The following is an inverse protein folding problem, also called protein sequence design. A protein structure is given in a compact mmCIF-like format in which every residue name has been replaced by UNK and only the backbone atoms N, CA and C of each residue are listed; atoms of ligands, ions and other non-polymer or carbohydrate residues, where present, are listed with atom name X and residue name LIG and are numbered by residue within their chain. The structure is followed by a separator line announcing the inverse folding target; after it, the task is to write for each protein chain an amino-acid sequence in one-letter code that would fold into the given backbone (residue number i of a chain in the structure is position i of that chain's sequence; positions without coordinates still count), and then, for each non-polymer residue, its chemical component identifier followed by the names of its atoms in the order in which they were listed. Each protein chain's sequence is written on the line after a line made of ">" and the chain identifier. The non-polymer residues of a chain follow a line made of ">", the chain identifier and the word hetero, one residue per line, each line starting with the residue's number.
data_IF_382635007229
#
_entry.id   IF_382635007229
#
_cell.length_a   1.000
_cell.length_b   1.000
_cell.length_c   1.000
_cell.angle_alpha   90.00
_cell.angle_beta   90.00
_cell.angle_gamma   90.00
#
_symmetry.space_group_name_H-M   'P 1'
#
loop_
_entity.id
_entity.type
_entity.pdbx_description
1 polymer ?
#
# COMPACT_ATOMS: atom_id res chain seq x y z
N UNK A 1 -17.73 18.08 5.15
CA UNK A 1 -16.64 16.75 4.52
C UNK A 1 -15.36 16.74 4.72
N UNK A 2 -14.80 15.82 5.24
CA UNK A 2 -13.42 16.03 5.47
C UNK A 2 -12.78 16.29 4.49
N UNK A 3 -11.37 17.19 4.84
CA UNK A 3 -10.80 17.57 3.17
C UNK A 3 -10.19 16.41 2.38
N UNK A 4 -10.31 16.08 1.56
CA UNK A 4 -9.62 15.28 0.33
C UNK A 4 -8.26 15.18 0.55
N UNK A 5 -7.43 14.47 1.54
CA UNK A 5 -6.09 14.30 1.39
C UNK A 5 -5.47 13.37 0.79
N UNK A 6 -4.82 13.74 -0.74
CA UNK A 6 -4.56 13.08 -1.54
C UNK A 6 -3.23 13.18 -1.23
N UNK A 7 -2.41 12.70 0.00
CA UNK A 7 -1.24 12.26 0.31
C UNK A 7 -0.48 10.85 0.48
N UNK A 8 -1.70 9.74 -0.09
CA UNK A 8 -1.06 8.68 -0.31
C UNK A 8 -1.60 7.77 -1.31
N UNK A 9 -0.65 7.17 -1.61
CA UNK A 9 -1.47 6.08 -2.97
C UNK A 9 -1.67 5.40 -2.58
N UNK A 10 -1.68 4.49 -0.92
CA UNK A 10 -2.48 3.75 -0.54
C UNK A 10 -3.96 3.59 -1.00
N UNK A 11 -4.63 4.84 -1.18
CA UNK A 11 -6.29 4.63 -1.83
C UNK A 11 -6.62 4.09 -3.16
N UNK A 12 -5.22 3.91 -3.92
CA UNK A 12 -5.55 2.31 -4.96
C UNK A 12 -5.38 1.05 -3.97
N UNK A 13 -4.28 1.02 -3.03
CA UNK A 13 -4.61 -0.13 -2.18
C UNK A 13 -6.09 -0.35 -1.86
N UNK A 14 -6.83 0.00 -1.12
CA UNK A 14 -8.07 0.24 -0.66
C UNK A 14 -8.90 0.24 -1.43
N UNK A 15 -8.99 0.04 -2.95
CA UNK A 15 -10.02 -0.16 -3.50
C UNK A 15 -9.57 -1.77 -4.05
N UNK A 16 -8.92 -2.60 -3.83
CA UNK A 16 -8.50 -3.96 -4.10
C UNK A 16 -9.84 -4.34 -3.02
N UNK A 17 -9.68 -5.72 -2.98
CA UNK A 17 -10.64 -6.77 -2.06
C UNK A 17 -9.73 -6.77 -0.63
N UNK A 18 -10.90 -6.29 0.39
CA UNK A 18 -10.67 -6.63 1.44
C UNK A 18 -9.80 -7.66 2.38
N UNK A 19 -10.98 -9.14 2.14
CA UNK A 19 -10.46 -10.36 2.98
C UNK A 19 -10.45 -10.93 1.54
N UNK A 20 -9.59 -12.47 1.62
CA UNK A 20 -9.51 -13.29 0.30
C UNK A 20 -9.68 -14.53 1.20
N UNK A 21 -10.17 -15.40 0.67
CA UNK A 21 -10.47 -16.85 1.41
C UNK A 21 -9.98 -17.61 -0.24
N UNK A 22 -9.14 -18.70 0.31
CA UNK A 22 -8.42 -19.68 -0.65
C UNK A 22 -8.64 -21.31 0.22
N UNK A 23 -8.11 -22.06 -0.84
CA UNK A 23 -7.96 -23.53 -0.12
C UNK A 23 -6.16 -23.70 0.67
N UNK A 24 -6.22 -24.28 1.15
CA UNK A 24 -5.16 -24.71 1.87
C UNK A 24 -3.80 -25.21 0.63
N UNK A 25 -4.11 -26.25 -0.32
CA UNK A 25 -3.43 -26.29 -1.50
C UNK A 25 -3.41 -25.42 -2.10
N UNK A 26 -3.94 -23.91 -2.33
CA UNK A 26 -4.00 -22.89 -3.50
C UNK A 26 -4.80 -23.11 -4.35
N UNK A 27 -5.56 -24.24 -4.31
CA UNK A 27 -7.06 -24.28 -4.80
C UNK A 27 -8.33 -24.97 -4.35
N UNK A 28 -9.55 -23.99 -4.32
CA UNK A 28 -11.14 -23.99 -3.55
C UNK A 28 -11.96 -25.02 -4.53
N UNK A 29 -11.97 -25.81 -4.28
CA UNK A 29 -13.29 -26.45 -4.75
C UNK A 29 -14.44 -25.95 -4.42
N UNK A 30 -16.35 -25.92 -5.03
CA UNK A 30 -17.76 -25.41 -4.31
C UNK A 30 -16.84 -23.98 -3.98
N UNK A 31 -16.05 -23.03 -4.52
CA UNK A 31 -16.06 -21.52 -4.37
C UNK A 31 -17.61 -20.80 -4.46
N UNK A 32 -18.55 -21.29 -5.06
CA UNK A 32 -19.78 -20.75 -4.92
C UNK A 32 -20.49 -20.70 -3.61
N UNK A 33 -20.61 -22.08 -3.11
CA UNK A 33 -20.66 -22.57 -1.80
C UNK A 33 -20.08 -21.26 -0.49
N UNK A 34 -18.78 -21.00 -1.15
CA UNK A 34 -17.90 -20.25 0.41
C UNK A 34 -17.91 -19.06 -0.16
N UNK A 35 -18.56 -18.39 -1.87
CA UNK A 35 -19.36 -17.33 -1.70
C UNK A 35 -20.18 -16.80 -0.84
N UNK A 36 -21.18 -17.83 -1.14
CA UNK A 36 -22.40 -17.77 -0.49
C UNK A 36 -23.01 -17.72 1.11
N UNK A 37 -21.51 -18.62 1.52
CA UNK A 37 -21.77 -18.68 3.17
C UNK A 37 -21.12 -17.12 3.58
N UNK A 38 -20.20 -16.88 2.62
CA UNK A 38 -19.31 -15.46 3.15
C UNK A 38 -19.88 -14.68 3.14
N UNK A 39 -20.89 -14.50 1.76
CA UNK A 39 -22.28 -13.27 1.85
C UNK A 39 -23.33 -13.26 2.61
N UNK A 40 -23.31 -14.21 3.99
CA UNK A 40 -24.24 -14.04 5.09
C UNK A 40 -23.89 -13.12 5.90
N UNK A 41 -22.56 -13.26 5.71
CA UNK A 41 -21.89 -12.05 7.13
C UNK A 41 -22.47 -10.68 6.41
N UNK A 42 -23.17 -9.83 7.49
CA UNK A 42 -23.67 -8.52 7.22
C UNK A 42 -22.33 -7.45 6.54
N UNK A 43 -21.34 -7.15 7.07
CA UNK A 43 -20.44 -6.27 6.49
C UNK A 43 -19.80 -7.06 4.86
N UNK A 44 -20.16 -7.85 4.90
CA UNK A 44 -19.53 -8.37 3.32
C UNK A 44 -20.22 -8.14 2.35
N UNK A 45 -19.88 -7.14 1.41
CA UNK A 45 -20.85 -6.61 -0.01
C UNK A 45 -20.63 -7.04 -1.21
N UNK A 46 -19.81 -8.02 -1.48
CA UNK A 46 -19.55 -8.59 -2.78
C UNK A 46 -18.46 -9.61 -2.54
N UNK A 47 -18.69 -11.08 -3.17
CA UNK A 47 -17.58 -11.75 -3.01
C UNK A 47 -17.19 -11.80 -5.03
N UNK A 48 -15.94 -12.05 -5.59
CA UNK A 48 -15.75 -12.42 -6.53
C UNK A 48 -14.73 -14.15 -6.19
N UNK A 49 -15.23 -15.12 -7.29
CA UNK A 49 -14.09 -16.21 -7.68
C UNK A 49 -12.82 -15.36 -8.43
N UNK A 50 -11.05 -16.12 -7.50
CA UNK A 50 -10.38 -15.58 -8.99
C UNK A 50 -9.38 -16.65 -9.13
N UNK A 51 -8.61 -17.05 -10.06
CA UNK A 51 -7.80 -17.44 -10.21
C UNK A 51 -6.29 -16.86 -10.49
N UNK A 52 -5.50 -17.43 -9.06
CA UNK A 52 -3.89 -16.79 -9.34
C UNK A 52 -2.60 -17.53 -9.64
N UNK A 53 -1.54 -17.13 -10.45
CA UNK A 53 -0.88 -18.21 -11.18
C UNK A 53 -0.07 -17.24 -11.57
N UNK A 54 1.42 -17.41 -11.57
CA UNK A 54 2.66 -16.99 -12.12
C UNK A 54 2.79 -17.62 -13.54
N UNK A 55 3.19 -16.39 -14.81
CA UNK A 55 2.90 -17.12 -16.13
C UNK A 55 4.49 -16.05 -16.71
N UNK A 56 4.50 -16.28 -17.77
CA UNK A 56 5.58 -15.33 -18.60
C UNK A 56 4.89 -15.24 -19.66
N UNK A 57 4.85 -13.98 -19.94
CA UNK A 57 4.32 -13.07 -21.40
C UNK A 57 5.43 -13.07 -22.67
N UNK A 58 5.35 -13.35 -23.36
CA UNK A 58 5.88 -13.50 -24.31
C UNK A 58 5.23 -12.76 -25.73
N UNK A 59 6.06 -11.80 -26.09
CA UNK A 59 5.75 -10.93 -27.33
C UNK A 59 7.26 -10.56 -28.10
N UNK A 60 7.39 -10.91 -29.78
CA UNK A 60 8.41 -10.79 -30.44
C UNK A 60 9.30 -11.49 -29.56
N UNK A 61 10.37 -10.75 -29.52
CA UNK A 61 11.97 -11.08 -28.52
C UNK A 61 11.79 -10.48 -27.06
N UNK A 62 10.53 -10.10 -26.58
CA UNK A 62 10.57 -9.36 -25.25
C UNK A 62 9.89 -10.88 -24.28
N UNK A 63 10.59 -11.02 -23.40
CA UNK A 63 9.63 -11.66 -22.07
C UNK A 63 9.58 -11.20 -21.15
N UNK A 64 8.63 -11.60 -20.32
CA UNK A 64 8.23 -10.93 -19.05
C UNK A 64 7.26 -11.92 -18.05
N UNK A 65 8.33 -12.00 -16.73
CA UNK A 65 7.39 -12.44 -15.96
C UNK A 65 6.10 -11.90 -15.17
N UNK A 66 4.80 -12.69 -14.76
CA UNK A 66 3.97 -11.75 -15.20
C UNK A 66 2.65 -12.84 -14.28
N UNK A 67 2.10 -11.67 -12.90
CA UNK A 67 1.51 -12.76 -12.29
C UNK A 67 -0.30 -12.42 -12.97
N UNK A 68 -0.62 -13.74 -13.57
CA UNK A 68 -1.93 -13.84 -14.18
C UNK A 68 -3.01 -13.62 -13.41
N UNK A 69 -4.18 -12.80 -13.35
CA UNK A 69 -5.63 -13.69 -12.66
C UNK A 69 -6.66 -13.95 -13.77
N UNK A 70 -7.13 -14.68 -13.30
CA UNK A 70 -8.38 -15.17 -14.07
C UNK A 70 -9.91 -14.38 -13.28
N UNK A 71 -10.31 -13.96 -13.89
CA UNK A 71 -11.44 -13.47 -13.16
C UNK A 71 -12.87 -12.87 -13.64
N UNK A 72 -13.71 -13.13 -13.28
CA UNK A 72 -15.21 -13.28 -13.74
C UNK A 72 -15.42 -11.66 -14.06
N UNK A 73 -15.61 -10.93 -14.94
CA UNK A 73 -15.87 -9.27 -15.33
C UNK A 73 -16.59 -8.93 -14.54
N UNK A 74 -18.05 -9.56 -14.55
CA UNK A 74 -19.24 -8.81 -13.91
C UNK A 74 -19.27 -8.41 -12.11
N UNK A 75 -18.45 -9.68 -11.41
CA UNK A 75 -18.10 -9.94 -10.27
C UNK A 75 -16.98 -9.23 -9.99
N UNK A 76 -15.95 -8.79 -10.82
CA UNK A 76 -14.77 -7.83 -10.09
C UNK A 76 -15.15 -6.62 -10.13
N UNK A 77 -16.01 -6.27 -10.78
CA UNK A 77 -16.43 -4.99 -11.06
C UNK A 77 -16.80 -4.72 -9.43
N UNK A 78 -17.79 -5.70 -8.69
CA UNK A 78 -18.37 -5.07 -7.49
C UNK A 78 -17.37 -5.37 -6.48
N UNK A 79 -16.44 -6.15 -6.48
CA UNK A 79 -15.29 -5.81 -6.02
C UNK A 79 -13.82 -5.29 -5.74
N UNK A 80 -13.56 -5.16 -7.53
CA UNK A 80 -12.41 -4.14 -7.47
C UNK A 80 -13.06 -3.00 -8.54
N UNK A 81 -12.81 -1.64 -7.83
CA UNK A 81 -12.97 -0.25 -8.88
C UNK A 81 -11.42 -0.18 -10.07
N UNK A 82 -11.76 -1.65 -10.70
CA UNK A 82 -10.94 -1.59 -12.05
C UNK A 82 -11.67 -0.84 -13.28
N UNK A 83 -12.70 -0.99 -13.55
CA UNK A 83 -13.58 -0.83 -14.69
C UNK A 83 -12.86 0.80 -14.76
N UNK A 84 -13.19 1.38 -13.69
CA UNK A 84 -12.51 2.93 -13.56
C UNK A 84 -11.10 3.20 -14.12
N UNK A 85 -10.36 2.07 -14.30
CA UNK A 85 -9.00 2.54 -14.49
C UNK A 85 -8.77 2.32 -15.64
N UNK A 86 -9.81 2.26 -16.72
CA UNK A 86 -9.36 1.65 -18.37
C UNK A 86 -8.85 2.04 -19.13
N UNK A 87 -7.83 2.30 -19.36
CA UNK A 87 -7.45 3.48 -20.77
C UNK A 87 -7.98 3.34 -21.97
N UNK A 88 -8.36 1.84 -22.19
CA UNK A 88 -8.16 1.66 -23.72
C UNK A 88 -9.35 0.19 -23.14
N UNK A 89 -10.52 0.19 -23.93
CA UNK A 89 -11.06 -1.29 -23.92
C UNK A 89 -12.18 -1.20 -22.62
N UNK A 90 -13.07 -2.30 -22.51
CA UNK A 90 -13.83 -2.63 -21.20
C UNK A 90 -13.68 -3.62 -20.88
N UNK A 91 -13.59 -3.86 -19.20
CA UNK A 91 -13.84 -5.35 -18.84
C UNK A 91 -14.30 -6.22 -19.25
N UNK A 92 -15.70 -5.98 -19.60
CA UNK A 92 -16.71 -6.91 -20.56
C UNK A 92 -16.11 -7.40 -21.68
N UNK A 93 -15.07 -7.42 -22.08
CA UNK A 93 -14.06 -7.74 -23.79
C UNK A 93 -13.49 -8.65 -23.59
N UNK A 94 -13.38 -8.92 -22.23
CA UNK A 94 -12.95 -10.61 -21.54
C UNK A 94 -13.94 -11.52 -21.43
N UNK A 95 -13.94 -12.56 -22.95
CA UNK A 95 -15.30 -13.00 -22.93
C UNK A 95 -14.82 -14.82 -22.53
N UNK A 96 -15.39 -15.56 -22.14
CA UNK A 96 -14.83 -17.06 -22.25
C UNK A 96 -14.61 -17.35 -23.36
N UNK A 97 -13.49 -18.43 -23.36
CA UNK A 97 -12.62 -19.24 -24.94
C UNK A 97 -12.25 -18.17 -26.04
N UNK A 98 -12.61 -16.60 -25.85
CA UNK A 98 -11.77 -15.99 -26.39
C UNK A 98 -10.30 -15.29 -26.42
N UNK A 99 -9.85 -15.84 -25.28
CA UNK A 99 -8.75 -15.86 -25.11
C UNK A 99 -7.94 -14.33 -24.92
N UNK A 100 -8.92 -13.27 -24.26
CA UNK A 100 -8.30 -11.89 -24.41
C UNK A 100 -7.45 -11.67 -23.06
N UNK A 101 -7.10 -10.95 -23.43
CA UNK A 101 -5.93 -10.62 -21.77
C UNK A 101 -6.05 -9.10 -21.76
N UNK A 102 -6.34 -8.47 -20.41
CA UNK A 102 -6.22 -7.19 -20.20
C UNK A 102 -4.75 -6.97 -20.00
N UNK A 103 -3.80 -6.15 -20.13
CA UNK A 103 -2.53 -5.78 -19.36
C UNK A 103 -2.39 -4.62 -18.74
N UNK A 104 -1.33 -4.12 -17.64
CA UNK A 104 -1.05 -2.89 -17.57
C UNK A 104 -0.40 -2.26 -18.15
N UNK A 105 -0.59 -0.59 -17.83
CA UNK A 105 0.26 -0.04 -18.72
C UNK A 105 1.87 0.09 -18.89
N UNK A 106 2.12 -0.25 -18.25
CA UNK A 106 3.76 -0.44 -18.06
C UNK A 106 4.44 -1.77 -18.39
N UNK A 107 3.05 -2.81 -18.54
CA UNK A 107 3.78 -4.08 -18.69
C UNK A 107 3.86 -4.19 -20.36
N UNK A 108 2.65 -3.58 -21.22
CA UNK A 108 2.39 -3.25 -22.17
C UNK A 108 3.53 -2.35 -22.70
N UNK A 109 3.84 -1.36 -21.97
CA UNK A 109 5.02 -0.58 -22.75
C UNK A 109 6.26 -1.12 -22.31
N UNK A 110 6.23 -1.89 -21.78
CA UNK A 110 7.77 -2.42 -21.59
C UNK A 110 7.70 -3.67 -22.41
N UNK A 111 6.92 -4.26 -22.87
CA UNK A 111 6.34 -5.72 -24.04
C UNK A 111 6.94 -4.80 -25.65
N UNK A 112 6.17 -3.38 -25.57
CA UNK A 112 6.26 -2.83 -26.89
C UNK A 112 4.78 -3.50 -27.46
N UNK A 113 3.65 -3.65 -26.56
CA UNK A 113 2.42 -4.56 -26.64
C UNK A 113 1.72 -3.44 -27.11
N UNK A 114 0.15 -3.19 -27.88
CA UNK A 114 -0.53 -2.60 -28.39
C UNK A 114 -2.12 -3.42 -28.38
N UNK A 115 -3.24 -2.37 -28.32
CA UNK A 115 -4.63 -3.07 -28.55
C UNK A 115 -4.62 -4.19 -29.79
N UNK A 116 -4.84 -5.11 -29.89
CA UNK A 116 -5.24 -6.15 -30.69
C UNK A 116 -4.11 -7.15 -30.93
N UNK A 117 -2.60 -6.99 -30.24
CA UNK A 117 -1.57 -7.80 -30.26
C UNK A 117 -1.88 -8.62 -29.86
N UNK A 118 -1.34 -9.89 -30.48
CA UNK A 118 -1.29 -11.03 -29.60
C UNK A 118 0.06 -11.62 -28.83
N UNK A 119 -0.63 -12.03 -28.21
CA UNK A 119 0.95 -12.05 -26.88
C UNK A 119 0.98 -13.52 -25.97
N UNK A 120 1.97 -14.08 -26.42
CA UNK A 120 2.04 -15.54 -25.78
C UNK A 120 2.07 -15.66 -24.49
N UNK A 121 0.84 -16.68 -23.56
CA UNK A 121 1.09 -16.79 -22.31
C UNK A 121 2.07 -17.83 -22.22
N UNK A 122 2.72 -18.25 -21.35
CA UNK A 122 3.50 -19.37 -20.57
C UNK A 122 3.47 -19.64 -19.66
N UNK A 123 2.65 -21.24 -19.07
CA UNK A 123 2.73 -21.11 -17.90
C UNK A 123 3.59 -22.12 -17.15
N UNK A 124 4.15 -22.33 -16.51
CA UNK A 124 5.56 -22.87 -15.89
C UNK A 124 4.86 -24.26 -15.37
N UNK A 125 3.72 -24.30 -15.41
CA UNK A 125 3.08 -25.67 -14.98
C UNK A 125 2.89 -26.34 -16.44
N UNK A 126 3.99 -27.33 -16.52
CA UNK A 126 3.91 -27.97 -18.24
C UNK A 126 3.26 -29.02 -17.29
N UNK A 127 3.38 -29.66 -18.96
CA UNK A 127 3.01 -31.47 -19.06
C UNK A 127 4.34 -32.02 -18.35
N UNK A 128 4.07 -33.03 -17.42
CA UNK A 128 5.25 -33.98 -16.75
C UNK A 128 5.64 -35.14 -17.82
N UNK A 129 6.04 -34.90 -19.10
CA UNK A 129 6.52 -36.36 -19.73
C UNK A 129 7.82 -36.76 -19.14
N UNK A 130 7.77 -38.21 -19.86
CA UNK A 130 8.92 -38.98 -19.17
C UNK A 130 10.54 -38.38 -19.63
N UNK A 131 10.67 -37.57 -20.65
CA UNK A 131 11.33 -37.08 -21.50
C UNK A 131 11.71 -35.41 -20.82
N UNK A 132 10.73 -34.73 -20.44
CA UNK A 132 10.56 -33.34 -20.18
C UNK A 132 9.86 -32.64 -19.97
N UNK A 133 9.65 -31.75 -18.63
CA UNK A 133 8.44 -30.64 -18.35
C UNK A 133 8.31 -29.66 -19.70
N UNK A 134 6.87 -29.81 -20.37
CA UNK A 134 6.96 -28.80 -21.26
C UNK A 134 5.85 -27.96 -21.16
N UNK A 135 6.40 -26.99 -20.87
CA UNK A 135 5.45 -25.18 -20.65
C UNK A 135 4.30 -25.74 -21.27
N UNK A 136 3.05 -24.98 -20.66
CA UNK A 136 1.93 -24.46 -21.78
C UNK A 136 2.25 -23.36 -22.36
N UNK A 137 1.66 -23.39 -23.65
CA UNK A 137 1.78 -22.10 -24.19
C UNK A 137 0.30 -21.70 -24.77
N UNK A 138 -0.22 -20.44 -24.58
CA UNK A 138 -2.02 -20.17 -25.33
C UNK A 138 -1.42 -18.38 -25.84
N UNK A 139 -1.93 -18.48 -26.96
CA UNK A 139 -1.99 -16.98 -27.54
C UNK A 139 -3.29 -16.16 -26.95
N UNK A 140 -2.76 -15.36 -26.34
CA UNK A 140 -3.61 -14.32 -26.10
C UNK A 140 -3.86 -13.02 -27.09
N UNK A 141 -5.20 -12.62 -26.99
CA UNK A 141 -5.55 -11.03 -27.59
C UNK A 141 -5.36 -10.25 -26.73
N UNK A 142 -4.68 -9.09 -26.88
CA UNK A 142 -4.98 -7.84 -25.77
C UNK A 142 -5.97 -6.96 -26.22
N UNK A 143 -7.06 -6.98 -24.81
CA UNK A 143 -8.58 -5.90 -25.61
C UNK A 143 -8.41 -5.77 -24.47
N UNK A 144 -7.57 -5.01 -23.58
CA UNK A 144 -8.23 -3.93 -22.74
C UNK A 144 -6.10 -3.53 -22.42
N UNK A 145 -5.95 -2.27 -21.56
CA UNK A 145 -5.35 -2.22 -21.60
C UNK A 145 -5.36 -0.82 -19.58
N UNK A 146 -5.45 -1.65 -18.74
CA UNK A 146 -5.00 -0.59 -17.54
C UNK A 146 -4.56 0.23 -17.16
N UNK A 147 -4.50 1.38 -15.71
CA UNK A 147 -4.03 1.96 -15.11
C UNK A 147 -3.96 2.21 -13.73
N UNK A 148 -3.83 1.58 -12.93
CA UNK A 148 -3.81 1.86 -11.35
C UNK A 148 -3.76 3.11 -10.61
N UNK A 149 -2.53 3.57 -11.79
CA UNK A 149 -1.14 4.31 -10.95
C UNK A 149 -0.61 3.68 -9.69
N UNK A 150 -0.57 2.12 -9.82
CA UNK A 150 0.76 1.63 -8.92
C UNK A 150 1.57 0.88 -10.03
N UNK A 151 2.63 1.01 -9.67
CA UNK A 151 4.03 0.51 -10.43
C UNK A 151 3.70 -1.33 -10.36
N UNK A 152 3.60 -1.64 -8.89
CA UNK A 152 3.34 -3.32 -9.02
C UNK A 152 2.65 -3.68 -9.74
N UNK A 153 1.07 -2.96 -9.97
CA UNK A 153 0.11 -3.60 -10.33
C UNK A 153 0.12 -3.33 -11.59
N UNK A 154 0.76 -1.59 -12.53
CA UNK A 154 1.35 -1.51 -13.84
C UNK A 154 1.74 -2.24 -14.56
N UNK A 155 3.22 -2.65 -13.60
CA UNK A 155 4.32 -2.93 -14.42
C UNK A 155 3.81 -4.53 -14.36
N UNK A 156 3.30 -5.65 -13.41
CA UNK A 156 3.46 -7.44 -13.29
C UNK A 156 1.91 -7.85 -13.63
N UNK A 157 1.03 -7.22 -13.34
CA UNK A 157 -0.55 -8.03 -13.03
C UNK A 157 -0.90 -7.87 -14.95
N UNK A 158 -1.66 -9.04 -15.37
CA UNK A 158 -2.38 -9.56 -16.40
C UNK A 158 -3.61 -9.81 -15.80
N UNK A 159 -4.97 -9.54 -16.43
CA UNK A 159 -6.20 -10.12 -15.81
C UNK A 159 -6.45 -10.84 -17.69
N UNK A 160 -7.58 -12.19 -16.91
CA UNK A 160 -7.80 -12.51 -18.23
C UNK A 160 -9.10 -13.43 -17.79
N UNK A 161 -9.75 -14.16 -18.68
CA UNK A 161 -11.07 -14.61 -18.28
C UNK A 161 -11.03 -15.93 -17.26
N UNK A 162 -11.80 -15.53 -15.88
CA UNK A 162 -11.74 -16.86 -15.36
C UNK A 162 -11.52 -18.36 -16.00
N UNK A 163 -12.66 -18.92 -16.87
CA UNK A 163 -12.50 -19.70 -17.54
C UNK A 163 -11.58 -20.41 -18.46
N UNK A 164 -10.37 -19.48 -19.05
CA UNK A 164 -10.10 -19.43 -19.97
C UNK A 164 -8.22 -19.48 -18.51
N UNK A 165 -8.08 -19.21 -17.76
CA UNK A 165 -7.32 -19.20 -16.49
C UNK A 165 -7.41 -20.87 -16.13
N UNK A 166 -8.43 -21.16 -16.16
CA UNK A 166 -9.36 -22.47 -15.42
C UNK A 166 -8.27 -23.72 -16.84
N UNK A 167 -8.95 -23.12 -18.08
CA UNK A 167 -8.88 -23.95 -19.18
C UNK A 167 -7.03 -24.37 -19.15
N UNK A 168 -6.64 -22.96 -18.84
CA UNK A 168 -4.48 -22.75 -19.12
C UNK A 168 -4.03 -23.81 -17.77
N UNK A 169 -4.45 -23.26 -17.09
CA UNK A 169 -3.68 -23.97 -15.56
C UNK A 169 -4.54 -25.36 -15.08
N UNK A 170 -5.46 -25.83 -16.10
CA UNK A 170 -5.98 -27.34 -15.63
C UNK A 170 -6.68 -27.07 -14.24
N UNK A 171 -7.37 -25.88 -13.91
CA UNK A 171 -8.11 -26.13 -12.64
C UNK A 171 -9.61 -26.93 -12.60
N UNK A 172 -9.77 -27.38 -13.52
CA UNK A 172 -11.75 -27.56 -13.93
C UNK A 172 -12.63 -26.19 -13.26
N UNK A 173 -13.30 -26.74 -12.62
CA UNK A 173 -13.71 -25.83 -11.86
C UNK A 173 -13.36 -25.66 -10.75
N UNK A 174 -12.23 -25.47 -10.49
CA UNK A 174 -11.58 -25.04 -9.10
C UNK A 174 -11.37 -23.67 -9.51
N UNK A 175 -10.84 -23.03 -8.04
CA UNK A 175 -9.75 -21.38 -8.12
C UNK A 175 -9.06 -21.39 -7.14
N UNK A 176 -8.72 -20.48 -7.47
CA UNK A 176 -7.05 -19.66 -6.24
C UNK A 176 -8.13 -19.65 -5.03
N UNK A 177 -9.05 -19.12 -4.54
CA UNK A 177 -9.99 -18.38 -3.57
C UNK A 177 -11.03 -17.40 -4.14
N UNK A 178 -11.66 -16.73 -3.33
CA UNK A 178 -12.91 -15.86 -3.15
C UNK A 178 -12.32 -14.53 -3.03
N UNK A 179 -12.64 -13.11 -3.40
CA UNK A 179 -12.30 -12.27 -3.15
C UNK A 179 -13.85 -11.70 -2.50
N UNK A 180 -13.67 -10.93 -1.25
CA UNK A 180 -14.51 -10.26 -0.23
C UNK A 180 -14.39 -8.80 -0.64
N UNK A 181 -15.60 -7.88 -0.78
CA UNK A 181 -15.49 -6.57 -0.45
C UNK A 181 -16.33 -6.36 0.99
N UNK A 182 -15.69 -5.40 1.68
CA UNK A 182 -16.18 -5.42 2.88
C UNK A 182 -17.01 -3.59 2.73
N UNK A 183 -18.23 -3.73 3.79
CA UNK A 183 -18.75 -1.57 3.44
C UNK A 183 -17.05 -1.19 4.40
N UNK A 184 -16.37 -1.65 5.03
CA UNK A 184 -15.28 -1.19 5.73
C UNK A 184 -13.56 -1.66 5.84
N UNK A 185 -13.14 -0.88 5.13
CA UNK A 185 -11.69 -1.77 5.01
C UNK A 185 -10.73 -2.10 6.46
N UNK A 186 -11.25 -1.08 7.06
CA UNK A 186 -10.35 -1.11 8.16
C UNK A 186 -10.93 -2.37 9.39
N UNK A 187 -12.33 -2.77 9.12
CA UNK A 187 -12.63 -3.98 9.96
C UNK A 187 -12.12 -5.30 9.26
N UNK A 188 -11.70 -5.07 7.92
CA UNK A 188 -11.15 -6.57 7.62
C UNK A 188 -10.26 -7.85 8.43
N UNK A 189 -9.54 -6.94 9.48
CA UNK A 189 -8.81 -7.84 10.46
C UNK A 189 -10.35 -8.74 11.24
N UNK A 190 -11.13 -7.95 11.70
CA UNK A 190 -11.74 -8.57 12.91
C UNK A 190 -12.89 -9.50 11.78
N UNK A 191 -13.71 -9.07 10.72
CA UNK A 191 -14.47 -9.73 10.03
C UNK A 191 -13.45 -11.30 9.34
N UNK A 192 -12.52 -10.63 9.10
CA UNK A 192 -11.84 -12.01 8.66
C UNK A 192 -11.66 -13.14 9.33
N UNK A 193 -11.63 -13.04 10.78
CA UNK A 193 -11.61 -14.12 12.50
C UNK A 193 -12.91 -14.01 12.15
N UNK A 194 -13.88 -13.41 12.02
CA UNK A 194 -15.58 -14.08 12.20
C UNK A 194 -16.21 -14.84 10.89
N UNK A 195 -15.53 -14.63 10.05
CA UNK A 195 -15.58 -15.71 9.06
C UNK A 195 -15.04 -16.68 9.08
N UNK A 196 -14.18 -17.17 9.33
CA UNK A 196 -13.60 -18.37 10.27
C UNK A 196 -14.86 -19.32 10.64
N UNK A 197 -15.62 -18.79 11.30
CA UNK A 197 -16.85 -19.56 12.26
C UNK A 197 -17.96 -19.93 10.99
N UNK A 198 -17.72 -19.27 9.78
CA UNK A 198 -19.05 -19.54 8.79
C UNK A 198 -18.46 -20.10 7.58
N UNK A 199 -17.14 -20.66 7.59
CA UNK A 199 -16.60 -21.06 6.73
C UNK A 199 -16.01 -22.86 7.15
N UNK A 200 -15.90 -23.29 5.80
CA UNK A 200 -15.36 -24.67 5.94
C UNK A 200 -13.81 -24.71 6.88
N UNK A 201 -13.67 -25.60 7.54
CA UNK A 201 -11.78 -25.82 8.31
C UNK A 201 -11.11 -25.92 7.11
N UNK A 202 -11.56 -26.43 5.76
CA UNK A 202 -10.10 -26.47 5.09
C UNK A 202 -9.91 -25.07 3.91
N UNK A 203 -10.18 -23.48 4.06
CA UNK A 203 -10.56 -22.55 3.85
C UNK A 203 -9.23 -21.79 4.53
N UNK A 204 -8.54 -21.48 3.77
CA UNK A 204 -7.60 -19.82 4.40
C UNK A 204 -8.36 -18.81 4.29
N UNK A 205 -8.27 -17.90 5.38
CA UNK A 205 -8.77 -16.69 5.29
C UNK A 205 -7.65 -15.73 5.21
N UNK A 206 -7.30 -14.38 4.55
CA UNK A 206 -6.50 -13.85 5.02
C UNK A 206 -7.03 -12.46 4.51
N UNK A 207 -6.44 -11.50 5.00
CA UNK A 207 -7.43 -9.95 5.12
C UNK A 207 -5.77 -9.18 4.43
N UNK A 208 -6.04 -8.39 3.72
CA UNK A 208 -5.42 -7.13 3.66
C UNK A 208 -4.10 -6.57 3.91
N UNK A 209 -4.20 -6.58 5.49
CA UNK A 209 -3.53 -6.67 6.03
C UNK A 209 -2.01 -7.92 6.38
N UNK A 210 -2.62 -8.98 6.24
CA UNK A 210 -1.31 -9.85 5.95
C UNK A 210 -1.07 -10.19 4.62
N UNK A 211 -1.40 -10.02 3.80
CA UNK A 211 -1.06 -9.27 2.11
C UNK A 211 -0.01 -8.66 2.15
N UNK A 212 0.14 -7.53 2.87
CA UNK A 212 0.68 -6.60 2.58
C UNK A 212 1.70 -6.39 4.11
N UNK A 213 1.68 -7.35 4.78
CA UNK A 213 2.78 -7.34 5.81
C UNK A 213 4.06 -7.17 6.10
N UNK A 214 4.71 -7.43 4.95
CA UNK A 214 6.23 -6.87 4.70
C UNK A 214 6.32 -4.95 5.14
N UNK A 215 4.77 -4.29 4.07
CA UNK A 215 4.56 -3.23 4.44
C UNK A 215 4.34 -2.44 5.32
N UNK A 216 3.66 -3.37 6.23
CA UNK A 216 3.19 -2.59 7.52
C UNK A 216 4.97 -2.98 8.43
N UNK A 217 4.99 -3.92 8.47
CA UNK A 217 6.71 -3.54 9.25
C UNK A 217 7.43 -2.99 8.60
N UNK A 218 7.67 -2.48 7.26
CA UNK A 218 8.40 -1.27 7.35
C UNK A 218 7.88 -0.07 7.88
N UNK A 219 6.90 0.15 7.46
CA UNK A 219 6.10 1.54 8.29
C UNK A 219 6.81 1.56 9.73
N UNK A 220 6.41 0.21 10.55
CA UNK A 220 6.91 0.08 11.76
C UNK A 220 8.17 0.42 12.03
N UNK A 221 9.02 -0.23 11.41
CA UNK A 221 10.42 0.06 11.50
C UNK A 221 10.56 1.60 11.32
N UNK A 222 10.32 2.59 10.21
CA UNK A 222 10.32 3.55 9.75
C UNK A 222 9.71 4.62 10.77
N UNK A 223 8.71 4.43 11.82
CA UNK A 223 8.39 4.93 12.67
C UNK A 223 8.70 5.00 14.14
N UNK A 224 9.60 3.59 14.15
CA UNK A 224 10.58 3.63 15.42
C UNK A 224 11.80 4.41 15.09
N UNK A 225 12.60 4.23 13.48
CA UNK A 225 13.89 5.23 13.42
C UNK A 225 13.32 6.57 13.79
N UNK A 226 12.29 6.90 13.22
CA UNK A 226 12.22 8.51 13.17
C UNK A 226 11.71 8.76 14.65
N UNK A 227 11.42 8.16 15.60
CA UNK A 227 11.13 8.05 16.87
C UNK A 227 12.59 7.96 17.81
N UNK A 228 13.33 7.22 17.25
CA UNK A 228 15.13 7.38 18.11
C UNK A 228 15.59 8.96 17.17
N UNK A 229 15.73 9.26 16.09
CA UNK A 229 16.31 10.39 15.61
C UNK A 229 15.56 11.68 16.46
N UNK A 230 14.32 11.96 16.73
CA UNK A 230 13.60 12.87 16.78
C UNK A 230 13.99 13.25 19.03
N UNK A 231 14.22 11.50 19.27
CA UNK A 231 14.66 11.74 20.60
C UNK A 231 15.91 12.57 20.90
N UNK A 232 16.83 11.73 19.80
CA UNK A 232 18.54 12.34 19.76
C UNK A 232 18.67 13.93 19.47
N UNK A 233 17.61 14.16 18.80
CA UNK A 233 17.55 15.67 18.33
C UNK A 233 16.78 16.50 19.86
N UNK A 234 15.71 16.37 20.63
CA UNK A 234 15.35 16.38 21.77
C UNK A 234 16.49 16.54 22.91
N UNK A 235 17.03 15.38 22.65
CA UNK A 235 18.44 15.14 23.77
C UNK A 235 19.70 16.07 23.49
N UNK A 236 20.02 16.48 22.15
CA UNK A 236 21.23 17.29 21.79
C UNK A 236 20.41 18.84 22.51
N UNK A 237 18.87 19.52 21.95
CA UNK A 237 18.67 20.99 22.16
C UNK A 237 18.53 20.84 24.21
N UNK A 238 18.32 19.55 25.26
CA UNK A 238 18.22 19.69 26.26
C UNK A 238 19.47 20.10 26.57
N UNK A 239 20.82 19.29 25.99
CA UNK A 239 22.52 19.82 26.50
C UNK A 239 22.47 21.49 26.21
N UNK A 240 22.31 21.54 25.02
CA UNK A 240 22.27 23.31 24.52
C UNK A 240 21.58 23.85 25.76
N UNK A 241 20.56 23.73 26.02
CA UNK A 241 19.90 24.44 27.02
C UNK A 241 20.21 24.32 28.69
N UNK A 242 20.72 23.03 28.72
CA UNK A 242 21.93 22.98 29.95
C UNK A 242 23.21 24.06 30.40
N UNK A 243 23.65 23.59 28.94
CA UNK A 243 25.15 24.42 28.74
C UNK A 243 25.00 26.09 28.94
N UNK A 244 23.84 26.53 27.86
CA UNK A 244 22.91 27.67 28.04
C UNK A 244 22.72 28.58 29.94
N UNK A 245 22.57 27.30 30.16
CA UNK A 245 21.88 27.38 31.82
C UNK A 245 23.25 27.52 32.79
N UNK A 246 24.03 26.75 32.63
CA UNK A 246 25.28 26.62 33.27
C UNK A 246 26.21 28.11 32.71
N UNK A 247 26.55 28.70 31.40
CA UNK A 247 27.05 30.09 31.44
C UNK A 247 26.36 31.34 32.09
N UNK A 248 25.00 31.37 31.82
CA UNK A 248 24.18 32.65 32.44
C UNK A 248 24.12 32.23 33.82
N UNK A 249 24.17 31.34 34.81
CA UNK A 249 24.50 31.34 36.05
C UNK A 249 25.91 31.61 36.59
N UNK A 250 27.08 31.38 35.65
CA UNK A 250 28.59 31.87 35.97
C UNK A 250 28.80 33.53 35.24
N UNK A 251 28.04 33.87 34.61
CA UNK A 251 28.21 35.30 34.12
C UNK A 251 27.19 36.11 35.96
N UNK A 252 26.37 35.38 35.69
CA UNK A 252 25.38 36.19 37.18
C UNK A 252 26.22 35.97 38.46
N UNK A 253 27.60 35.70 38.18
CA UNK A 253 27.89 34.79 40.44
C UNK A 253 28.18 36.87 41.11
N UNK A 254 28.40 37.32 40.56
CA UNK A 254 28.57 38.96 41.45
C UNK A 254 26.91 39.14 41.62
N UNK A 255 25.93 39.18 41.05
CA UNK A 255 24.46 39.68 41.27
C UNK A 255 24.39 38.25 42.40
N UNK A 256 24.63 37.31 42.05
CA UNK A 256 23.81 36.15 42.94
C UNK A 256 24.51 36.48 44.79
N UNK A 257 26.24 36.35 44.52
CA UNK A 257 26.84 36.83 45.57
C UNK A 257 26.08 38.10 46.90
N UNK A 258 25.81 39.30 46.05
CA UNK A 258 24.99 40.12 46.12
C UNK A 258 23.62 39.99 46.73
N UNK A 259 23.12 39.47 46.16
CA UNK A 259 21.48 38.55 46.59
C UNK A 259 21.87 37.97 47.92
N UNK A 260 22.66 37.12 47.89
CA UNK A 260 22.86 36.05 49.06
C UNK A 260 23.68 36.91 50.27
N UNK A 261 23.98 37.87 50.61
CA UNK A 261 24.19 39.01 51.80
C UNK A 261 23.23 39.88 51.82
N UNK A 262 22.65 39.97 51.02
CA UNK A 262 21.06 40.61 51.44
C UNK A 262 19.76 39.91 51.85
N UNK A 263 20.67 38.18 52.13
CA UNK A 263 19.29 37.15 53.02
C UNK A 263 18.62 36.45 51.79
N UNK A 264 19.16 36.63 50.84
CA UNK A 264 17.78 35.41 49.85
C UNK A 264 18.93 34.53 49.89
N UNK A 265 17.71 33.12 50.08
CA UNK A 265 18.23 31.54 50.27
C UNK A 265 18.46 31.31 49.12
N UNK A 266 19.10 30.43 49.24
CA UNK A 266 19.37 28.92 47.99
C UNK A 266 18.48 28.77 46.99
N UNK A 267 17.70 28.34 47.87
CA UNK A 267 15.91 28.17 46.91
C UNK A 267 15.37 28.90 45.92
N UNK A 268 15.39 30.42 46.68
CA UNK A 268 15.09 31.39 46.17
C UNK A 268 16.03 31.71 44.68
N UNK A 269 16.97 31.44 44.81
CA UNK A 269 18.12 32.13 43.63
C UNK A 269 17.55 30.67 42.85
N UNK A 270 17.62 29.57 42.78
CA UNK A 270 17.28 28.30 42.40
C UNK A 270 16.03 28.23 41.61
N UNK A 271 15.08 29.11 42.08
CA UNK A 271 14.06 29.32 41.95
C UNK A 271 13.70 30.31 40.47
N UNK A 272 14.38 31.31 40.57
CA UNK A 272 15.03 32.46 39.92
C UNK A 272 15.34 31.68 38.30
N UNK A 273 16.23 30.72 38.10
CA UNK A 273 16.77 29.91 36.83
C UNK A 273 15.81 29.09 36.36
N UNK A 274 15.17 28.36 37.31
CA UNK A 274 13.96 27.51 36.84
C UNK A 274 13.34 28.17 36.28
N UNK A 275 12.69 29.31 36.75
CA UNK A 275 11.96 29.98 36.12
C UNK A 275 11.75 30.57 34.96
N UNK A 276 13.03 31.20 34.53
CA UNK A 276 13.61 31.53 33.37
C UNK A 276 13.85 30.29 32.42
N UNK A 277 14.41 29.18 32.78
CA UNK A 277 14.37 27.71 32.03
C UNK A 277 12.86 27.17 31.32
N UNK A 278 11.99 27.33 32.65
CA UNK A 278 10.65 27.20 32.21
C UNK A 278 10.35 28.27 31.13
N UNK A 279 10.60 29.42 31.20
CA UNK A 279 9.48 30.42 30.64
C UNK A 279 10.13 30.38 28.72
N UNK A 280 11.72 29.76 28.84
CA UNK A 280 11.77 29.38 27.71
C UNK A 280 11.38 28.77 27.10
N UNK A 281 11.36 27.80 27.58
CA UNK A 281 10.79 26.12 27.21
C UNK A 281 9.69 26.12 26.72
N UNK A 282 8.34 27.28 27.36
CA UNK A 282 7.00 27.39 26.98
C UNK A 282 6.99 28.10 26.05
N UNK A 283 7.69 29.18 25.78
CA UNK A 283 7.14 30.12 24.27
C UNK A 283 8.07 29.28 23.29
N UNK A 284 9.24 28.38 23.59
CA UNK A 284 10.04 27.37 22.29
C UNK A 284 8.64 26.72 21.44
N UNK A 285 7.99 25.63 22.81
CA UNK A 285 7.17 24.56 22.38
C UNK A 285 6.40 25.86 21.98
N UNK A 286 5.49 26.70 22.65
CA UNK A 286 4.74 26.88 21.42
C UNK A 286 5.14 27.51 20.18
N UNK A 287 5.74 27.70 20.08
CA UNK A 287 6.53 28.14 18.40
C UNK A 287 6.77 27.48 17.65
N UNK A 288 7.14 26.11 18.18
CA UNK A 288 7.11 24.72 17.78
C UNK A 288 6.15 24.03 17.29
N UNK A 289 5.24 23.84 17.91
CA UNK A 289 4.29 23.85 17.86
C UNK A 289 3.19 24.21 16.96
N UNK A 290 3.40 25.74 16.94
CA UNK A 290 2.57 26.51 15.90
C UNK A 290 3.00 26.19 14.29
N UNK A 291 4.87 26.05 14.51
CA UNK A 291 5.54 26.33 13.42
C UNK A 291 5.55 24.93 12.83
N UNK A 292 5.44 24.28 13.51
CA UNK A 292 5.46 22.56 12.85
C UNK A 292 3.77 22.05 12.08
N UNK A 293 2.69 22.24 12.99
CA UNK A 293 1.49 22.21 12.56
C UNK A 293 1.08 23.03 11.32
N UNK A 294 1.65 24.06 10.91
CA UNK A 294 1.14 24.73 10.21
C UNK A 294 1.97 24.58 8.82
N UNK A 295 3.60 23.81 9.11
CA UNK A 295 4.09 23.75 8.68
C UNK A 295 3.62 21.84 7.56
N UNK A 296 2.92 21.08 8.42
CA UNK A 296 2.67 19.97 8.29
C UNK A 296 1.11 20.23 7.24
N UNK A 297 0.52 21.00 7.64
CA UNK A 297 -0.54 21.12 6.88
C UNK A 297 -0.18 22.04 5.45
N UNK A 298 0.47 22.32 5.47
CA UNK A 298 1.01 23.35 4.30
C UNK A 298 2.00 22.44 3.16
N UNK A 299 2.26 20.81 4.06
CA UNK A 299 3.75 20.26 3.20
C UNK A 299 3.09 20.76 1.79
N UNK A 300 1.93 19.97 1.10
CA UNK A 300 1.68 20.13 -0.78
C UNK A 300 2.23 21.36 -1.17
N UNK A 301 2.61 22.79 -0.17
CA UNK A 301 2.65 24.10 -1.13
C UNK A 301 4.44 23.84 -1.05
N UNK A 302 4.78 23.71 0.61
CA UNK A 302 5.83 24.03 1.06
C UNK A 302 6.91 22.74 0.46
N UNK A 303 6.41 21.71 0.06
CA UNK A 303 7.74 20.82 -0.67
C UNK A 303 7.83 21.14 -1.72
N UNK A 304 6.69 21.03 -2.63
CA UNK A 304 7.16 21.72 -4.52
C UNK A 304 7.80 23.36 -4.61
N UNK A 305 7.60 24.19 -3.70
CA UNK A 305 7.76 25.45 -3.50
C UNK A 305 9.66 25.26 -2.91
N UNK A 306 9.82 25.06 -2.24
CA UNK A 306 11.81 24.20 -2.25
C UNK A 306 12.29 23.13 -3.20
N UNK A 307 11.42 22.52 -3.80
CA UNK A 307 11.45 21.30 -4.87
C UNK A 307 12.06 22.86 -6.07
N UNK A 308 11.53 23.55 -6.49
CA UNK A 308 11.35 24.35 -7.13
C UNK A 308 12.46 25.45 -6.78
N UNK A 309 12.95 25.87 -5.66
CA UNK A 309 13.86 26.90 -5.06
C UNK A 309 15.24 26.46 -5.61
N UNK A 310 15.59 25.10 -5.29
CA UNK A 310 16.57 24.43 -5.19
C UNK A 310 17.05 23.56 -6.79
N UNK A 311 16.00 23.79 -6.96
CA UNK A 311 16.17 22.78 -8.06
C UNK A 311 16.33 21.19 -8.13
N UNK A 312 15.81 20.68 -7.01
CA UNK A 312 15.82 19.50 -6.82
C UNK A 312 14.39 18.43 -6.64
N UNK A 313 14.46 17.46 -7.43
CA UNK A 313 13.30 16.60 -7.04
C UNK A 313 13.35 15.46 -5.71
N UNK A 314 12.77 15.91 -4.41
CA UNK A 314 12.70 15.08 -3.41
C UNK A 314 12.24 13.96 -4.19
N UNK A 315 10.80 14.22 -4.47
CA UNK A 315 9.67 13.37 -4.65
C UNK A 315 10.10 12.75 -6.47
N UNK A 316 10.54 11.19 -7.15
CA UNK A 316 10.63 10.89 -7.91
C UNK A 316 9.11 10.92 -8.94
N UNK A 317 8.83 11.56 -9.64
CA UNK A 317 7.74 11.24 -10.23
C UNK A 317 7.04 10.03 -10.63
N UNK A 318 8.13 9.07 -11.10
CA UNK A 318 7.95 8.21 -11.50
C UNK A 318 8.06 7.10 -9.97
N UNK A 319 8.26 6.90 -9.04
CA UNK A 319 8.41 6.17 -7.78
C UNK A 319 6.81 6.96 -6.73
N UNK A 320 6.93 7.55 -7.02
CA UNK A 320 5.35 8.44 -6.52
C UNK A 320 4.47 8.99 -7.23
N UNK A 321 3.53 8.04 -7.88
CA UNK A 321 2.98 8.33 -8.53
C UNK A 321 1.56 9.54 -8.14
N UNK A 322 2.20 10.96 -7.62
CA UNK A 322 1.58 11.99 -7.26
C UNK A 322 1.41 12.57 -8.98
N UNK A 323 -0.08 12.45 -8.98
CA UNK A 323 -0.99 13.36 -10.06
C UNK A 323 -0.59 14.35 -10.13
N UNK A 324 -0.37 15.08 -11.12
CA UNK A 324 -0.80 16.67 -10.91
C UNK A 324 -2.50 16.48 -10.88
N UNK A 325 -2.52 17.04 -9.89
CA UNK A 325 -3.69 18.53 -10.21
C UNK A 325 -3.77 19.42 -10.16
#
# INVERSE_FOLDING_TARGET
>A
RPPRSTLFPYTTLFRSSHVQVSGFDGELANWQRVADDAAKHPRVRSAAPFVQAQGMLSFDQTVRGTLIRGVLPDAEDKVADFAQHMRAGRLDDLRPGEFGIVLGADLARAMRVSMNDKVTLIAPQGLVTPAAILPRLKQFRVVVIFEVGMYEYDSSLALVHLQDAQTLYRMEDRVSGVRLKLDDLFEAPRVARELIKYLDADTLVSDWTRSHANFFRAVQIEKNVMFIILLLIVAVAAFNIVSTLVMAVQEKQADIAILRTLGASPGSIMGIFVIQGALIGFIGLGLGVLGGVTLALNIDVVVPAIERAFGIQFLAKDVYYISDL
#
